data_IF_734858703341
#
_entry.id   IF_734858703341
#
_cell.length_a   1.000
_cell.length_b   1.000
_cell.length_c   1.000
_cell.angle_alpha   90.00
_cell.angle_beta   90.00
_cell.angle_gamma   90.00
#
_symmetry.space_group_name_H-M   'P 1'
#
loop_
_entity.id
_entity.type
_entity.pdbx_description
1 polymer ?
#
# COMPACT_ATOMS: atom_id res chain seq x y z
N UNK A 1 -6.34 -12.32 9.43
CA UNK A 1 -5.23 -12.45 8.79
C UNK A 1 -4.90 -11.13 7.55
N UNK A 2 -4.13 -10.67 8.00
CA UNK A 2 -3.89 -9.11 7.69
C UNK A 2 -3.70 -8.95 6.23
N UNK A 3 -4.08 -8.39 5.41
CA UNK A 3 -4.03 -7.97 3.81
C UNK A 3 -3.76 -6.33 3.23
N UNK A 4 -2.90 -6.25 2.52
CA UNK A 4 -2.94 -4.87 1.92
C UNK A 4 -3.09 -4.65 0.72
N UNK A 5 -3.92 -3.96 0.76
CA UNK A 5 -4.74 -3.59 -0.37
C UNK A 5 -4.58 -1.86 -0.81
N UNK A 6 -4.29 -1.95 -2.58
CA UNK A 6 -3.70 -0.72 -2.74
C UNK A 6 -4.52 -0.79 -4.35
N UNK A 7 -4.23 0.59 -4.88
CA UNK A 7 -4.57 0.56 -6.67
C UNK A 7 -3.01 0.26 -7.27
N UNK A 8 -2.95 0.01 -8.52
CA UNK A 8 -1.48 -0.11 -9.40
C UNK A 8 -1.66 0.33 -10.85
N UNK A 9 -1.17 1.31 -11.16
CA UNK A 9 -1.26 1.05 -12.71
C UNK A 9 -0.91 -0.08 -13.60
N UNK A 10 -1.84 -0.62 -14.38
CA UNK A 10 -1.35 -1.34 -15.22
C UNK A 10 -1.47 -1.07 -16.55
N UNK A 11 -0.90 -1.65 -17.39
CA UNK A 11 -1.21 -1.33 -19.35
C UNK A 11 -2.68 -0.86 -19.64
N UNK A 12 -3.68 -1.85 -19.29
CA UNK A 12 -5.12 -1.44 -18.92
C UNK A 12 -5.61 -0.42 -18.65
N UNK A 13 -5.08 0.06 -17.77
CA UNK A 13 -5.90 0.82 -16.25
C UNK A 13 -5.17 0.31 -15.50
N UNK A 14 -5.64 1.37 -14.42
CA UNK A 14 -5.54 1.37 -13.06
C UNK A 14 -5.98 -0.48 -12.67
N UNK A 15 -5.78 -0.83 -11.32
CA UNK A 15 -6.50 -2.25 -11.09
C UNK A 15 -6.20 -2.27 -9.40
N UNK A 16 -7.18 -3.15 -8.94
CA UNK A 16 -6.92 -3.19 -7.31
C UNK A 16 -5.92 -4.51 -7.53
N UNK A 17 -4.87 -4.27 -6.10
CA UNK A 17 -3.81 -4.88 -6.08
C UNK A 17 -4.45 -5.60 -4.74
N UNK A 18 -4.06 -6.68 -4.25
CA UNK A 18 -3.86 -7.66 -2.52
C UNK A 18 -2.95 -8.17 -2.74
N UNK A 19 -2.24 -7.98 -1.31
CA UNK A 19 -1.23 -8.81 -0.96
C UNK A 19 -1.09 -9.27 0.46
N UNK A 20 -1.41 -10.84 1.03
CA UNK A 20 -1.34 -11.48 2.04
C UNK A 20 -0.05 -10.87 2.53
N UNK A 21 -0.66 -10.13 4.61
CA UNK A 21 0.66 -9.97 5.28
C UNK A 21 1.38 -11.28 5.63
N UNK A 22 2.77 -11.51 5.81
CA UNK A 22 3.02 -13.10 6.53
C UNK A 22 2.95 -13.00 8.23
N UNK A 23 2.11 -13.77 8.17
CA UNK A 23 1.49 -14.12 9.66
C UNK A 23 2.36 -13.99 10.92
N UNK A 24 3.67 -13.76 10.46
CA UNK A 24 4.57 -13.35 11.99
C UNK A 24 5.43 -12.28 11.65
N UNK A 25 4.86 -11.04 10.87
CA UNK A 25 5.37 -9.85 10.62
C UNK A 25 4.72 -9.38 11.93
N UNK A 26 5.40 -8.38 12.65
CA UNK A 26 5.20 -7.56 13.86
C UNK A 26 4.29 -6.24 12.92
N UNK A 27 3.58 -5.69 13.84
CA UNK A 27 2.87 -4.35 13.25
C UNK A 27 3.98 -3.47 12.08
N UNK A 28 5.11 -3.38 12.78
CA UNK A 28 5.76 -2.43 12.05
C UNK A 28 6.25 -3.02 10.89
N UNK A 29 6.34 -3.50 10.87
CA UNK A 29 6.56 -4.71 9.36
C UNK A 29 5.94 -4.62 8.54
N UNK A 30 4.68 -4.82 9.17
CA UNK A 30 3.57 -4.44 8.06
C UNK A 30 2.95 -3.21 7.45
N UNK A 31 3.35 -2.05 8.50
CA UNK A 31 3.56 -0.90 8.39
C UNK A 31 4.40 -0.36 6.71
N UNK A 32 5.25 -1.08 7.44
CA UNK A 32 6.72 -0.69 6.60
C UNK A 32 6.60 -1.24 4.96
N UNK A 33 6.01 -2.61 4.56
CA UNK A 33 5.59 -3.47 3.44
C UNK A 33 4.31 -2.75 3.09
N UNK A 34 3.38 -2.25 3.82
CA UNK A 34 1.98 -1.40 3.37
C UNK A 34 2.49 0.20 2.37
N UNK A 35 3.92 0.61 3.40
CA UNK A 35 4.75 1.88 2.64
C UNK A 35 5.64 1.80 1.57
N UNK A 36 6.25 0.46 1.70
CA UNK A 36 6.36 -0.08 -0.26
C UNK A 36 5.95 -0.30 -1.03
N UNK A 37 4.69 -0.81 -0.88
CA UNK A 37 3.55 -1.09 -1.72
C UNK A 37 3.01 0.16 -2.38
N UNK A 38 2.70 1.32 -1.46
CA UNK A 38 1.99 2.55 -1.50
C UNK A 38 3.34 3.59 -2.71
N UNK A 39 4.40 3.11 -2.35
CA UNK A 39 5.32 4.03 -2.56
C UNK A 39 5.78 3.50 -4.13
N UNK A 40 5.48 1.82 -4.23
CA UNK A 40 5.95 1.45 -5.45
C UNK A 40 4.45 1.80 -6.47
N UNK A 41 3.47 1.56 -5.64
CA UNK A 41 2.23 1.94 -6.99
C UNK A 41 2.35 3.14 -7.11
N UNK A 42 2.96 4.00 -6.40
CA UNK A 42 2.01 5.79 -6.35
C UNK A 42 1.15 6.13 -5.85
N UNK A 43 0.04 4.94 -5.25
CA UNK A 43 -0.95 5.05 -4.48
C UNK A 43 -0.98 5.06 -3.25
N UNK A 44 -2.09 5.10 -2.81
CA UNK A 44 -2.16 5.06 -1.12
C UNK A 44 -2.33 2.81 -1.29
N UNK A 45 -1.96 2.70 0.33
CA UNK A 45 -2.18 1.05 0.54
C UNK A 45 -3.03 1.10 1.55
N UNK A 46 -3.61 -0.06 1.92
CA UNK A 46 -4.23 0.19 3.19
C UNK A 46 -4.29 -1.21 3.80
N UNK A 47 -3.88 -1.76 5.17
CA UNK A 47 -3.85 -2.79 5.74
C UNK A 47 -5.50 -2.94 5.98
N UNK A 48 -5.80 -4.18 5.80
CA UNK A 48 -7.17 -4.73 6.74
C UNK A 48 -6.93 -5.92 7.08
N UNK A 49 -7.73 -6.17 8.26
CA UNK A 49 -8.11 -7.26 8.91
C UNK A 49 -8.39 -8.52 8.45
N UNK A 50 -8.71 -9.24 9.15
CA UNK A 50 -9.22 -10.67 8.84
C UNK A 50 -10.99 -10.51 8.93
N UNK A 51 -11.44 -9.48 9.68
CA UNK A 51 -12.97 -8.77 9.28
C UNK A 51 -12.77 -8.13 8.02
N UNK A 52 -11.82 -7.90 7.20
CA UNK A 52 -11.79 -6.91 6.31
C UNK A 52 -12.43 -5.43 6.52
N UNK A 53 -11.98 -5.14 8.17
CA UNK A 53 -11.71 -3.83 8.39
C UNK A 53 -10.62 -2.67 8.29
N UNK A 54 -10.81 -1.76 7.64
CA UNK A 54 -9.63 -1.02 7.59
C UNK A 54 -8.98 -0.58 8.65
N UNK A 55 -7.74 -0.83 8.98
CA UNK A 55 -6.57 -0.33 9.98
C UNK A 55 -6.00 0.57 10.00
N UNK A 56 -5.64 0.76 8.32
CA UNK A 56 -4.72 2.36 8.72
C UNK A 56 -4.44 2.46 6.78
N UNK A 57 -4.41 3.48 6.68
CA UNK A 57 -4.03 3.71 4.89
C UNK A 57 -2.93 4.95 4.91
N UNK A 58 -2.09 4.30 4.51
CA UNK A 58 -0.58 5.00 3.73
C UNK A 58 -0.56 5.89 2.63
N UNK A 59 -0.15 7.11 2.17
CA UNK A 59 -0.08 7.24 1.62
C UNK A 59 1.05 7.69 0.68
N UNK A 60 1.60 7.22 -0.60
CA UNK A 60 2.77 7.33 -0.99
C UNK A 60 3.59 8.50 -0.27
N UNK A 61 5.15 8.24 -0.25
CA UNK A 61 5.91 9.01 0.16
C UNK A 61 5.69 10.55 -2.14
N UNK A 62 5.06 11.68 -1.01
CA UNK A 62 5.43 12.80 -2.11
C UNK A 62 7.03 13.19 -2.31
N UNK A 63 7.40 12.63 -3.14
CA UNK A 63 8.81 13.18 -3.83
C UNK A 63 8.43 14.84 -4.43
N UNK A 64 8.66 15.59 -3.64
CA UNK A 64 8.31 17.46 -4.28
C UNK A 64 9.57 16.90 -5.53
N UNK A 65 8.50 16.89 -7.07
CA UNK A 65 9.45 16.96 -7.94
C UNK A 65 9.19 18.56 -8.64
N UNK A 66 10.90 18.92 -8.17
CA UNK A 66 10.64 20.17 -8.27
C UNK A 66 10.74 20.57 -9.83
N UNK A 67 9.72 21.68 -9.92
CA UNK A 67 9.39 21.91 -11.32
C UNK A 67 10.38 22.88 -11.71
N UNK A 68 11.05 21.84 -12.59
CA UNK A 68 11.87 22.55 -13.58
C UNK A 68 11.41 23.60 -13.99
N UNK A 69 11.74 24.79 -13.71
CA UNK A 69 11.42 26.60 -14.29
C UNK A 69 12.27 26.32 -15.53
#
# INVERSE_FOLDING_TARGET
>A
MYEIKSIKDGTYGAYEYSTPVPADYSFKQMLAMARDIANENGYEASIYDDENEMVITISPKQYSMGVAA
#
